data_IF_726530282463
#
_entry.id   IF_726530282463
#
_cell.length_a   1.000
_cell.length_b   1.000
_cell.length_c   1.000
_cell.angle_alpha   90.00
_cell.angle_beta   90.00
_cell.angle_gamma   90.00
#
_symmetry.space_group_name_H-M   'P 1'
#
loop_
_entity.id
_entity.type
_entity.pdbx_description
1 polymer ?
#
# COMPACT_ATOMS: atom_id res chain seq x y z
N UNK A 1 1.05 -8.74 -1.42
CA UNK A 1 1.96 -8.66 -0.79
C UNK A 1 1.48 -7.32 0.10
N UNK A 2 0.51 -6.31 0.14
CA UNK A 2 0.51 -5.34 1.08
C UNK A 2 0.04 -6.17 2.71
N UNK A 3 -0.63 -7.27 2.46
CA UNK A 3 -1.16 -7.90 3.86
C UNK A 3 -0.09 -8.72 4.21
N UNK A 4 1.05 -9.50 4.01
CA UNK A 4 1.67 -10.35 3.97
C UNK A 4 2.84 -9.06 5.00
N UNK A 5 2.95 -7.78 4.63
CA UNK A 5 3.69 -6.60 4.29
C UNK A 5 3.19 -6.59 5.72
N UNK A 6 1.83 -5.99 5.96
CA UNK A 6 1.28 -5.39 6.95
C UNK A 6 1.14 -6.73 7.83
N UNK A 7 0.91 -7.85 8.13
CA UNK A 7 1.67 -8.99 9.26
C UNK A 7 3.02 -8.61 9.32
N UNK A 8 3.73 -8.84 8.55
CA UNK A 8 5.24 -8.19 8.47
C UNK A 8 5.61 -7.41 9.92
N UNK A 9 5.41 -5.88 9.42
CA UNK A 9 5.47 -5.17 10.06
C UNK A 9 5.15 -4.73 11.02
N UNK A 10 3.19 -5.03 10.99
CA UNK A 10 2.11 -4.40 12.26
C UNK A 10 1.77 -2.91 11.22
N UNK A 11 2.08 -2.17 11.69
CA UNK A 11 1.67 -0.59 10.79
C UNK A 11 2.62 -0.19 9.89
N UNK A 12 2.49 0.73 8.95
CA UNK A 12 3.08 1.25 8.04
C UNK A 12 2.55 2.26 7.61
N UNK A 13 3.28 3.35 7.19
CA UNK A 13 3.37 4.76 6.37
C UNK A 13 3.39 4.57 4.43
N UNK A 14 2.26 4.78 3.83
CA UNK A 14 2.13 4.86 2.95
C UNK A 14 3.16 4.94 1.54
N UNK A 15 4.35 5.76 2.02
CA UNK A 15 5.63 6.43 1.51
C UNK A 15 6.77 4.82 1.99
N UNK A 16 6.29 3.95 2.86
CA UNK A 16 7.05 2.93 2.95
C UNK A 16 6.71 1.68 2.62
N UNK A 17 5.23 1.08 2.00
CA UNK A 17 4.46 0.64 1.19
C UNK A 17 4.90 1.21 0.22
N UNK A 18 5.24 1.56 -0.56
CA UNK A 18 5.21 2.91 -1.81
C UNK A 18 6.79 2.21 -2.24
N UNK A 19 7.93 1.88 -1.53
CA UNK A 19 9.05 1.72 -1.47
C UNK A 19 9.33 0.41 -1.86
N UNK A 20 8.71 -0.37 -1.06
CA UNK A 20 8.48 -1.97 -0.99
C UNK A 20 7.72 -2.49 -1.76
N UNK A 21 6.35 -1.76 -2.52
CA UNK A 21 6.04 -2.30 -3.83
C UNK A 21 6.79 -1.81 -4.93
N UNK A 22 7.42 -0.93 -5.21
CA UNK A 22 7.84 0.03 -6.57
C UNK A 22 8.80 -0.65 -7.15
N UNK A 23 9.47 -1.78 -6.97
CA UNK A 23 10.60 -2.82 -7.46
C UNK A 23 9.57 -3.89 -8.41
N UNK A 24 8.44 -3.60 -7.48
CA UNK A 24 7.52 -4.69 -8.40
C UNK A 24 6.27 -4.49 -9.27
N UNK A 25 6.21 -3.42 -9.47
CA UNK A 25 5.46 -2.64 -10.47
C UNK A 25 6.23 -2.45 -11.92
N UNK A 26 5.95 -2.92 -13.03
CA UNK A 26 6.03 -2.48 -14.31
C UNK A 26 6.81 -1.37 -14.56
N UNK A 27 7.94 -1.54 -15.24
CA UNK A 27 8.74 -0.19 -15.77
C UNK A 27 8.16 0.30 -16.62
N UNK A 28 7.09 0.09 -17.89
CA UNK A 28 6.28 0.59 -18.06
C UNK A 28 5.78 2.19 -17.59
N UNK A 29 5.50 1.82 -16.53
CA UNK A 29 4.94 2.64 -15.48
C UNK A 29 5.43 4.07 -15.08
N UNK A 30 4.83 5.44 -15.42
CA UNK A 30 5.65 6.56 -15.09
C UNK A 30 5.50 6.66 -13.38
N UNK A 31 6.20 7.53 -12.56
CA UNK A 31 5.96 7.37 -11.49
C UNK A 31 4.70 7.67 -10.89
N UNK A 32 3.92 8.68 -11.45
CA UNK A 32 2.62 9.18 -10.98
C UNK A 32 1.42 7.38 -11.32
N UNK A 33 1.96 7.52 -12.09
CA UNK A 33 1.01 5.88 -12.44
C UNK A 33 1.37 4.67 -11.12
N UNK A 34 2.77 4.69 -11.30
CA UNK A 34 3.12 3.74 -10.08
C UNK A 34 2.20 3.77 -8.57
N UNK A 35 2.20 5.21 -8.46
CA UNK A 35 1.93 5.76 -7.03
C UNK A 35 -0.08 5.68 -7.30
N UNK A 36 -0.54 6.17 -7.86
CA UNK A 36 -1.91 5.95 -8.25
C UNK A 36 -2.16 4.02 -8.59
N UNK A 37 -1.32 3.38 -9.15
CA UNK A 37 -2.03 1.67 -8.68
C UNK A 37 -1.79 1.65 -7.01
N UNK A 38 -0.36 1.78 -6.36
CA UNK A 38 -0.14 2.14 -5.15
C UNK A 38 -1.42 2.25 -4.23
N UNK A 39 -2.15 3.37 -5.07
CA UNK A 39 -2.85 4.29 -3.85
C UNK A 39 -4.35 3.64 -3.99
N UNK A 40 -4.71 2.57 -5.54
CA UNK A 40 -5.87 1.87 -5.72
C UNK A 40 -6.05 0.63 -5.16
N UNK A 41 -4.97 -0.25 -5.28
CA UNK A 41 -4.80 -0.84 -3.86
C UNK A 41 -5.13 -1.16 -2.59
N UNK A 42 -4.71 0.03 -2.06
CA UNK A 42 -4.62 0.31 -0.61
C UNK A 42 -6.28 0.68 -0.49
N UNK A 43 -6.85 1.76 -1.23
CA UNK A 43 -8.50 1.69 -1.14
C UNK A 43 -9.16 0.43 -1.56
N UNK A 44 -8.71 -0.16 -2.46
CA UNK A 44 -9.07 -1.53 -2.70
C UNK A 44 -9.67 -2.53 -1.24
N UNK A 45 -8.03 -2.56 -0.42
CA UNK A 45 -8.27 -3.75 0.27
C UNK A 45 -9.36 -2.99 1.41
N UNK A 46 -8.71 -1.67 1.65
CA UNK A 46 -9.36 -0.70 2.99
C UNK A 46 -11.11 -1.19 2.69
N UNK A 47 -11.96 -0.61 1.46
CA UNK A 47 -13.38 -1.23 1.42
C UNK A 47 -13.26 -2.64 1.39
N UNK A 48 -12.62 -3.51 0.93
CA UNK A 48 -13.11 -5.24 1.60
C UNK A 48 -12.69 -5.45 3.02
N UNK A 49 -12.49 -4.57 3.73
CA UNK A 49 -12.21 -4.50 5.03
C UNK A 49 -11.43 -5.15 5.78
N UNK A 50 -9.81 -5.46 4.97
CA UNK A 50 -8.68 -6.10 5.60
C UNK A 50 -7.53 -5.26 5.49
N UNK A 51 -7.91 -4.12 5.62
CA UNK A 51 -6.98 -2.84 6.50
C UNK A 51 -7.36 -1.59 6.78
N UNK A 52 -6.94 -1.36 6.99
CA UNK A 52 -7.39 0.47 7.78
C UNK A 52 -6.60 1.58 7.61
N UNK A 53 -6.90 2.71 7.47
CA UNK A 53 -6.03 3.80 7.78
C UNK A 53 -6.12 4.54 9.23
N UNK A 54 -5.35 4.83 9.74
CA UNK A 54 -4.95 5.43 11.36
C UNK A 54 -5.21 7.11 11.10
N UNK A 55 -5.43 7.43 10.10
CA UNK A 55 -4.74 8.88 9.76
C UNK A 55 -3.14 8.97 9.33
N UNK A 56 -3.33 10.15 8.72
CA UNK A 56 -1.44 10.19 8.49
C UNK A 56 -1.13 9.63 7.36
N UNK A 57 -1.74 8.96 6.63
CA UNK A 57 -1.50 7.97 5.75
C UNK A 57 -1.00 6.38 6.50
N UNK A 58 -1.13 6.33 7.60
CA UNK A 58 -0.47 5.23 8.44
C UNK A 58 -1.89 4.37 7.50
N UNK A 59 -1.40 2.87 7.54
CA UNK A 59 -1.88 1.61 7.31
C UNK A 59 -1.75 0.53 8.06
N UNK A 60 -2.92 0.06 8.82
CA UNK A 60 -2.87 -1.45 9.68
C UNK A 60 -4.00 -2.22 9.31
N UNK A 61 -3.39 -4.00 9.38
CA UNK A 61 -4.49 -4.71 9.50
C UNK A 61 -5.64 -3.85 10.44
N UNK A 62 -6.85 -4.81 9.83
CA UNK A 62 -8.20 -4.52 10.49
C UNK A 62 -8.45 -5.79 11.26
#
# INVERSE_FOLDING_TARGET
MIIEYLKKFGKSHRKDIERVLWDKLPDILTEVQKKNKIGNLLSALRMEGKIRNSGYSEWSLL
#
